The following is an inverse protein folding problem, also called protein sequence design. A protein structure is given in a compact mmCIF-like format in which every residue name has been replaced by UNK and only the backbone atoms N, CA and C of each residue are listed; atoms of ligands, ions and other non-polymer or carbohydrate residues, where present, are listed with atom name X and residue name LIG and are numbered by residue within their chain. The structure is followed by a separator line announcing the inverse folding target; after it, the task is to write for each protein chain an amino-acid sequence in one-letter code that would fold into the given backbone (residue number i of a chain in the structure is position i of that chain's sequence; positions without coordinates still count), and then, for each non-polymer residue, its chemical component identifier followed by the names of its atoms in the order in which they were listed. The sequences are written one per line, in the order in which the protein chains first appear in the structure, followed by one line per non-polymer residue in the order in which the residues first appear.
data_IF_820851174169
#
_entry.id   IF_820851174169
#
_cell.length_a   1.000
_cell.length_b   1.000
_cell.length_c   1.000
_cell.angle_alpha   90.00
_cell.angle_beta   90.00
_cell.angle_gamma   90.00
#
_symmetry.space_group_name_H-M   'P 1'
#
loop_
_entity.id
_entity.type
_entity.pdbx_description
1 polymer ?
#
# COMPACT_ATOMS: atom_id res chain seq x y z
N UNK A 1 9.37 6.43 7.19
CA UNK A 1 7.61 6.29 7.02
C UNK A 1 7.36 6.43 5.39
N UNK A 2 6.50 5.50 5.15
CA UNK A 2 6.38 5.03 4.22
C UNK A 2 5.66 5.66 2.86
N UNK A 3 5.73 7.28 3.03
CA UNK A 3 5.54 8.85 2.37
C UNK A 3 7.02 9.08 2.06
N UNK A 4 7.74 8.92 2.87
CA UNK A 4 9.08 9.29 3.22
C UNK A 4 10.06 8.46 1.81
N UNK A 5 9.91 7.22 1.18
CA UNK A 5 10.67 6.67 0.15
C UNK A 5 10.01 7.47 -0.70
N UNK A 6 11.06 8.00 -1.56
CA UNK A 6 10.58 8.63 -2.83
C UNK A 6 10.00 7.40 -4.03
N UNK A 7 9.05 7.84 -4.57
CA UNK A 7 8.25 7.05 -5.76
C UNK A 7 7.46 6.35 -5.35
N UNK A 8 7.10 6.37 -4.12
CA UNK A 8 5.89 5.27 -3.17
C UNK A 8 4.51 5.98 -3.09
N UNK A 9 3.09 5.44 -3.58
CA UNK A 9 2.15 5.88 -3.50
C UNK A 9 0.85 5.10 -2.61
N UNK A 10 0.32 5.78 -2.05
CA UNK A 10 -1.18 4.67 -1.37
C UNK A 10 -1.93 5.15 -1.92
N UNK A 11 -3.36 4.36 -2.41
CA UNK A 11 -4.29 4.79 -3.11
C UNK A 11 -5.60 4.25 -2.22
N UNK A 12 -6.39 4.61 -1.56
CA UNK A 12 -7.51 4.51 -0.60
C UNK A 12 -8.44 4.06 -1.48
N UNK A 13 -9.18 2.93 -1.46
CA UNK A 13 -10.31 3.21 -2.25
C UNK A 13 -11.96 3.84 -1.92
N UNK A 14 -11.99 4.47 0.04
CA UNK A 14 -12.74 4.93 0.82
C UNK A 14 -14.16 3.80 0.59
N UNK A 15 -14.17 2.51 1.03
CA UNK A 15 -15.22 1.92 1.07
C UNK A 15 -15.28 2.03 3.09
N UNK A 16 -16.52 2.73 3.13
CA UNK A 16 -16.76 2.78 4.57
C UNK A 16 -16.80 1.53 5.68
N UNK A 17 -17.10 -0.14 4.86
CA UNK A 17 -16.98 -0.68 5.76
C UNK A 17 -16.67 -2.27 4.67
N UNK A 18 -16.00 -3.17 5.35
CA UNK A 18 -14.99 -4.33 4.85
C UNK A 18 -16.47 -5.53 5.93
N UNK A 19 -16.96 -6.21 5.38
CA UNK A 19 -17.22 -7.36 5.46
C UNK A 19 -16.51 -8.66 4.78
N UNK A 20 -15.67 -9.31 5.80
CA UNK A 20 -14.75 -10.20 5.76
C UNK A 20 -13.82 -9.68 4.71
N UNK A 21 -12.58 -10.24 3.72
CA UNK A 21 -11.68 -9.57 3.10
C UNK A 21 -12.31 -9.33 1.86
N UNK A 22 -11.83 -8.11 1.70
CA UNK A 22 -11.90 -7.01 0.93
C UNK A 22 -10.59 -5.80 0.21
N UNK A 23 -10.39 -5.44 -0.93
CA UNK A 23 -9.29 -5.22 -0.90
C UNK A 23 -9.19 -3.17 -0.46
N UNK A 24 -8.44 -2.36 0.26
CA UNK A 24 -9.20 -1.64 0.60
C UNK A 24 -8.29 -0.75 -0.01
N UNK A 25 -7.12 -0.85 -0.80
CA UNK A 25 -6.24 0.21 -0.85
C UNK A 25 -5.55 -0.95 -2.01
N UNK A 26 -4.15 0.15 -2.83
CA UNK A 26 -3.28 -0.11 -3.14
C UNK A 26 -1.74 0.58 -3.36
N UNK A 27 -0.87 -0.31 -2.70
CA UNK A 27 0.34 0.47 -2.56
C UNK A 27 1.52 0.45 -4.36
N UNK A 28 1.82 1.58 -4.70
CA UNK A 28 2.70 1.62 -6.16
C UNK A 28 3.68 1.92 -5.46
N UNK A 29 4.71 1.47 -6.07
CA UNK A 29 6.25 1.94 -5.71
C UNK A 29 6.84 1.55 -6.95
N UNK A 30 7.75 2.53 -7.31
CA UNK A 30 8.61 2.50 -8.38
C UNK A 30 10.41 2.50 -8.03
N UNK A 31 10.80 1.31 -8.71
CA UNK A 31 12.08 1.21 -8.67
C UNK A 31 12.72 1.19 -9.10
N UNK A 32 14.34 0.74 -9.55
CA UNK A 32 15.10 0.65 -10.15
C UNK A 32 14.97 -0.40 -11.22
N UNK A 33 14.49 -1.83 -10.66
CA UNK A 33 14.05 -3.17 -11.22
C UNK A 33 12.49 -3.54 -10.96
N UNK A 34 11.97 -4.14 -11.48
CA UNK A 34 10.78 -5.03 -11.40
C UNK A 34 10.44 -5.98 -9.79
N UNK A 35 12.04 -6.26 -9.88
CA UNK A 35 11.77 -6.69 -8.03
C UNK A 35 11.81 -5.79 -7.17
N UNK A 36 13.13 -4.08 -7.13
CA UNK A 36 12.81 -3.26 -6.37
C UNK A 36 11.56 -2.50 -6.16
N UNK A 37 10.85 -2.66 -7.62
CA UNK A 37 9.55 -1.75 -7.30
C UNK A 37 8.54 -2.83 -6.62
N UNK A 38 8.64 -4.19 -6.52
CA UNK A 38 7.77 -5.16 -6.15
C UNK A 38 8.17 -5.78 -4.25
N UNK A 39 9.51 -5.27 -4.31
CA UNK A 39 9.84 -4.73 -2.84
C UNK A 39 9.27 -3.80 -2.04
N UNK A 40 9.69 -2.98 -2.36
CA UNK A 40 9.25 -1.17 -2.20
C UNK A 40 7.34 -1.03 -1.68
N UNK A 41 6.70 -1.85 -2.95
CA UNK A 41 5.18 -1.78 -2.92
C UNK A 41 4.88 -2.58 -1.94
N UNK A 42 5.45 -3.45 -1.31
CA UNK A 42 4.90 -4.26 -0.48
C UNK A 42 5.62 -4.23 0.97
N UNK A 43 6.69 -2.87 1.17
CA UNK A 43 6.72 -2.18 2.84
C UNK A 43 5.90 -1.27 2.26
N UNK A 44 5.30 -0.57 1.23
CA UNK A 44 4.24 0.39 1.60
C UNK A 44 3.16 -0.69 2.03
N UNK A 45 2.57 -1.63 1.63
CA UNK A 45 1.50 -2.13 2.04
C UNK A 45 1.73 -2.49 3.59
N UNK A 46 2.95 -3.21 3.90
CA UNK A 46 3.11 -3.04 5.90
C UNK A 46 2.92 -2.51 6.31
N UNK A 47 3.31 -1.55 5.82
CA UNK A 47 3.26 0.40 6.54
C UNK A 47 1.70 0.34 6.35
N UNK A 48 0.61 0.12 6.00
CA UNK A 48 -0.75 0.89 5.89
C UNK A 48 -1.62 -0.60 6.95
N UNK A 49 -1.48 0.22 8.62
CA UNK A 49 -2.35 -0.39 9.17
C UNK A 49 -3.59 -0.23 8.85
N UNK A 50 -4.74 -1.21 8.66
CA UNK A 50 -6.18 -1.37 8.79
C UNK A 50 -6.81 -1.69 10.19
N UNK A 51 -7.07 -0.47 10.63
CA UNK A 51 -7.79 -0.91 11.93
C UNK A 51 -9.34 -1.31 11.39
N UNK A 52 -9.89 -2.84 11.79
CA UNK A 52 -11.25 -3.23 12.02
C UNK A 52 -11.42 -2.72 12.81
N UNK A 53 -12.99 -1.95 12.97
CA UNK A 53 -14.08 -1.17 13.59
C UNK A 53 -14.80 -2.66 13.79
#
# INVERSE_FOLDING_TARGET
SALSEDFTAIRIFGKPEVRGHRRMGVGLALGSSIEDARAKARKVRESVGFTMK
#
